data_IF_740662988953
#
_entry.id   IF_740662988953
#
_cell.length_a   1.000
_cell.length_b   1.000
_cell.length_c   1.000
_cell.angle_alpha   90.00
_cell.angle_beta   90.00
_cell.angle_gamma   90.00
#
_symmetry.space_group_name_H-M   'P 1'
#
loop_
_entity.id
_entity.type
_entity.pdbx_description
1 polymer ?
#
# COMPACT_ATOMS: atom_id res chain seq x y z
N UNK A 1 6.46 -2.38 -1.04
CA UNK A 1 5.16 -1.20 -1.41
C UNK A 1 3.98 -0.94 -1.22
N UNK A 2 3.78 0.19 -0.79
CA UNK A 2 2.30 0.43 0.71
C UNK A 2 1.64 0.93 -0.08
N UNK A 3 0.14 0.74 -0.45
CA UNK A 3 -0.54 1.42 -1.12
C UNK A 3 -1.93 1.40 -0.36
N UNK A 4 -2.49 2.97 -0.18
CA UNK A 4 -3.55 3.51 0.33
C UNK A 4 -4.92 3.02 -0.26
N UNK A 5 -5.74 2.80 -0.53
CA UNK A 5 -7.19 2.22 -0.99
C UNK A 5 -7.47 4.22 -1.54
N UNK A 6 -7.97 4.00 -2.40
CA UNK A 6 -8.60 5.42 -3.46
C UNK A 6 -9.81 6.00 -2.24
N UNK A 7 -10.39 7.04 -2.80
CA UNK A 7 -11.31 7.40 -1.98
C UNK A 7 -12.76 6.78 -2.10
N UNK A 8 -13.24 6.49 -0.62
CA UNK A 8 -14.53 5.86 0.17
C UNK A 8 -15.53 6.65 -0.29
N UNK A 9 -16.62 6.02 -0.50
CA UNK A 9 -17.93 6.93 -0.34
C UNK A 9 -18.71 6.48 1.35
N UNK A 10 -19.51 7.24 1.76
CA UNK A 10 -20.30 6.85 2.97
C UNK A 10 -21.39 6.27 3.22
N UNK A 11 -22.02 5.62 2.58
CA UNK A 11 -23.70 5.16 2.66
C UNK A 11 -23.85 4.41 3.58
N UNK A 12 -24.64 4.31 3.52
CA UNK A 12 -25.15 4.02 4.91
C UNK A 12 -25.34 2.29 5.02
N UNK A 13 -24.13 1.71 5.00
CA UNK A 13 -23.61 0.39 5.67
C UNK A 13 -22.46 0.27 6.56
N UNK A 14 -22.09 -0.98 6.79
CA UNK A 14 -20.80 -1.13 7.32
C UNK A 14 -19.74 -0.51 7.00
N UNK A 15 -18.44 -0.25 7.94
CA UNK A 15 -17.53 0.42 7.39
C UNK A 15 -16.56 -0.37 6.22
N UNK A 16 -16.63 -1.82 6.67
CA UNK A 16 -16.01 -2.38 5.41
C UNK A 16 -16.96 -3.05 4.53
N UNK A 17 -17.76 -2.58 4.32
CA UNK A 17 -18.76 -2.50 3.07
C UNK A 17 -18.85 -1.02 2.48
N UNK A 18 -18.22 -0.54 2.57
CA UNK A 18 -17.82 0.82 2.43
C UNK A 18 -17.33 1.00 0.71
N UNK A 19 -18.19 1.23 -0.62
CA UNK A 19 -17.09 1.12 -1.79
C UNK A 19 -16.12 2.69 -1.55
N UNK A 20 -15.92 2.65 -2.87
CA UNK A 20 -15.48 4.11 -3.50
C UNK A 20 -16.10 4.51 -4.11
N UNK A 21 -15.89 5.94 -3.55
CA UNK A 21 -16.56 6.97 -4.36
C UNK A 21 -16.55 7.04 -5.76
N UNK A 22 -17.02 8.01 -6.56
CA UNK A 22 -16.74 8.29 -8.13
C UNK A 22 -15.35 8.87 -7.85
N UNK A 23 -14.79 9.94 -7.09
CA UNK A 23 -13.37 10.49 -7.68
C UNK A 23 -12.30 9.38 -7.35
N UNK A 24 -12.57 8.14 -6.35
CA UNK A 24 -12.17 6.83 -5.97
C UNK A 24 -11.50 6.02 -6.88
N UNK A 25 -12.60 6.10 -8.01
CA UNK A 25 -12.75 5.01 -9.19
C UNK A 25 -11.78 5.46 -9.77
N UNK A 26 -11.98 7.32 -10.46
CA UNK A 26 -10.49 7.83 -10.73
C UNK A 26 -9.01 7.89 -10.69
N UNK A 27 -9.21 7.65 -9.06
CA UNK A 27 -8.01 7.73 -8.73
C UNK A 27 -7.50 6.56 -8.88
N UNK A 28 -8.02 5.35 -8.66
CA UNK A 28 -7.53 3.94 -8.64
C UNK A 28 -6.69 3.36 -9.79
N UNK A 29 -7.22 4.06 -11.02
CA UNK A 29 -6.28 3.56 -12.24
C UNK A 29 -5.16 4.46 -12.50
N UNK A 30 -5.73 5.74 -12.03
CA UNK A 30 -4.15 6.79 -12.31
C UNK A 30 -2.90 6.24 -11.08
N UNK A 31 -3.28 5.29 -9.83
CA UNK A 31 -2.57 4.75 -9.13
C UNK A 31 -1.71 3.48 -9.73
N UNK A 32 -2.30 2.95 -10.37
CA UNK A 32 -2.31 1.52 -11.27
C UNK A 32 -1.08 1.91 -12.38
N UNK A 33 -1.33 3.12 -13.03
CA UNK A 33 -0.55 3.36 -13.94
C UNK A 33 0.51 4.49 -13.49
N UNK A 34 0.91 5.10 -12.04
CA UNK A 34 2.04 5.47 -11.58
C UNK A 34 2.97 4.00 -10.96
N UNK A 35 2.15 3.07 -10.24
CA UNK A 35 2.91 1.89 -10.22
C UNK A 35 3.66 1.32 -11.20
N UNK A 36 3.05 1.31 -12.62
CA UNK A 36 3.49 0.30 -13.60
C UNK A 36 4.36 1.49 -14.19
N UNK A 37 5.01 2.54 -13.71
CA UNK A 37 5.70 4.02 -14.64
C UNK A 37 7.16 3.41 -13.15
N UNK A 38 7.20 2.98 -12.36
CA UNK A 38 8.31 2.43 -11.36
C UNK A 38 8.94 1.49 -12.15
N UNK A 39 8.12 0.63 -12.66
CA UNK A 39 9.13 0.05 -13.37
C UNK A 39 9.24 -1.64 -12.56
N UNK A 40 8.10 -2.16 -11.50
CA UNK A 40 8.58 -3.07 -10.35
C UNK A 40 7.58 -4.02 -10.64
N UNK A 41 7.91 -5.50 -11.11
CA UNK A 41 7.13 -5.95 -11.45
C UNK A 41 6.87 -6.75 -9.88
N UNK A 42 5.26 -6.70 -9.53
CA UNK A 42 5.17 -7.82 -8.17
C UNK A 42 5.06 -9.33 -8.30
N UNK A 43 5.98 -9.58 -7.34
CA UNK A 43 5.34 -11.32 -6.88
C UNK A 43 4.16 -11.41 -6.55
N UNK A 44 4.17 -10.69 -5.69
CA UNK A 44 2.66 -11.06 -4.81
C UNK A 44 1.92 -9.65 -4.06
N UNK A 45 0.63 -9.52 -4.37
CA UNK A 45 -0.17 -8.61 -3.68
C UNK A 45 -1.13 -8.82 -2.99
N UNK A 46 -1.06 -8.05 -1.74
CA UNK A 46 -1.90 -8.44 -0.49
C UNK A 46 -2.73 -7.30 -0.08
N UNK A 47 -4.28 -7.74 0.09
CA UNK A 47 -5.39 -6.64 -0.65
C UNK A 47 -5.92 -6.69 1.28
N UNK A 48 -6.48 -6.19 1.89
CA UNK A 48 -7.58 -5.94 2.66
C UNK A 48 -8.62 -6.42 2.22
N UNK A 49 -9.23 -7.14 2.92
CA UNK A 49 -10.93 -7.70 2.52
C UNK A 49 -12.01 -6.77 2.53
N UNK A 50 -12.32 -5.39 3.09
CA UNK A 50 -12.55 -3.93 2.93
C UNK A 50 -12.96 -3.62 1.17
N UNK A 51 -14.20 -3.41 0.72
CA UNK A 51 -14.85 -3.07 -0.73
C UNK A 51 -13.73 -2.40 -0.59
N UNK A 52 -13.57 -1.48 -0.44
CA UNK A 52 -12.60 -0.02 -0.72
C UNK A 52 -11.38 -0.29 -1.14
N UNK A 53 -11.10 -1.03 -0.38
CA UNK A 53 -9.40 -1.55 -0.86
C UNK A 53 -9.16 -2.97 -2.08
N UNK A 54 -10.43 -3.79 -1.85
CA UNK A 54 -10.54 -4.59 -3.26
C UNK A 54 -11.05 -3.84 -4.63
N UNK A 55 -11.90 -3.30 -4.12
CA UNK A 55 -12.61 -2.36 -5.69
C UNK A 55 -10.88 -1.17 -5.98
N UNK A 56 -10.40 -0.79 -5.42
CA UNK A 56 -9.14 0.18 -5.45
C UNK A 56 -8.09 -0.83 -6.56
N UNK A 57 -7.96 -2.01 -5.91
CA UNK A 57 -6.67 -2.96 -6.60
C UNK A 57 -7.77 -3.33 -7.77
N UNK A 58 -8.67 -3.58 -7.84
CA UNK A 58 -9.56 -4.02 -9.09
C UNK A 58 -9.33 -3.25 -10.26
N UNK A 59 -9.34 -1.89 -10.09
CA UNK A 59 -9.22 -1.03 -10.89
C UNK A 59 -7.72 -0.78 -11.18
N UNK A 60 -6.71 -0.62 -10.10
CA UNK A 60 -5.46 -0.96 -10.08
C UNK A 60 -5.28 -1.70 -10.62
N UNK A 61 -4.67 -2.86 -10.95
CA UNK A 61 -4.24 -4.07 -11.69
C UNK A 61 -4.40 -4.02 -13.13
N UNK A 62 -5.33 -3.15 -13.38
CA UNK A 62 -5.29 -3.31 -14.71
C UNK A 62 -5.02 -2.44 -15.89
N UNK A 63 -3.98 -1.87 -15.22
CA UNK A 63 -2.84 -0.76 -15.69
C UNK A 63 -1.52 -1.37 -15.20
N UNK A 64 -1.48 -2.57 -14.81
CA UNK A 64 -0.05 -3.40 -14.67
C UNK A 64 0.04 -4.33 -15.51
N UNK A 65 1.49 -4.29 -16.79
CA UNK A 65 1.86 -5.21 -17.68
C UNK A 65 1.23 -6.40 -17.03
N UNK A 66 1.85 -6.97 -15.98
CA UNK A 66 1.67 -8.08 -14.98
C UNK A 66 0.68 -8.44 -13.79
N UNK A 67 -0.40 -9.10 -13.75
CA UNK A 67 -1.17 -9.35 -13.14
C UNK A 67 -0.24 -10.45 -11.63
N UNK A 68 0.09 -9.53 -10.77
CA UNK A 68 0.35 -10.39 -9.69
C UNK A 68 -0.48 -11.54 -9.15
N UNK A 69 0.24 -12.46 -8.01
CA UNK A 69 -1.14 -13.25 -7.53
C UNK A 69 -1.45 -12.38 -6.30
N UNK A 70 -2.71 -12.54 -5.92
CA UNK A 70 -3.80 -11.79 -4.91
C UNK A 70 -4.37 -12.70 -3.56
N UNK A 71 -3.60 -12.13 -3.00
CA UNK A 71 -3.86 -12.64 -1.17
C UNK A 71 -4.71 -11.60 -0.89
N UNK A 72 -6.03 -12.27 -0.53
CA UNK A 72 -6.94 -11.11 0.48
C UNK A 72 -6.95 -11.27 1.93
N UNK A 73 -6.24 -10.49 2.56
CA UNK A 73 -6.07 -10.67 3.96
C UNK A 73 -6.83 -9.91 5.18
N UNK A 74 -7.59 -10.52 5.81
CA UNK A 74 -8.42 -9.91 6.51
C UNK A 74 -8.04 -9.16 7.86
N UNK A 75 -6.35 -9.92 8.42
CA UNK A 75 -5.54 -9.11 8.87
C UNK A 75 -5.34 -7.77 8.65
N UNK A 76 -4.92 -7.45 7.62
CA UNK A 76 -4.92 -6.18 7.14
C UNK A 76 -6.07 -5.04 7.42
N UNK A 77 -6.82 -5.43 7.57
CA UNK A 77 -8.21 -4.42 7.86
C UNK A 77 -8.07 -4.33 9.62
N UNK A 78 -8.15 -2.79 10.00
CA UNK A 78 -8.14 -2.16 11.36
C UNK A 78 -6.78 -2.88 12.48
N UNK A 79 -5.59 -3.35 11.80
CA UNK A 79 -4.42 -3.60 11.70
C UNK A 79 -3.88 -2.25 12.76
N UNK A 80 -2.88 -2.92 14.49
CA UNK A 80 -1.61 -2.18 14.40
C UNK A 80 -0.63 -2.26 13.96
N UNK A 81 0.47 -1.86 13.68
CA UNK A 81 1.81 -1.55 13.34
C UNK A 81 2.21 -2.69 13.77
N UNK A 82 2.24 -2.84 15.20
CA UNK A 82 3.03 -4.23 15.45
C UNK A 82 2.15 -5.84 14.44
N UNK A 83 0.97 -5.62 14.52
CA UNK A 83 0.52 -6.61 13.49
C UNK A 83 0.83 -6.59 12.02
N UNK A 84 0.72 -5.43 11.59
CA UNK A 84 1.49 -5.52 10.01
C UNK A 84 2.61 -5.81 10.10
N UNK A 85 3.48 -5.30 11.11
CA UNK A 85 5.19 -6.05 10.39
C UNK A 85 4.69 -7.24 11.13
N UNK A 86 4.24 -7.79 11.51
CA UNK A 86 4.45 -9.39 12.27
C UNK A 86 3.59 -10.29 10.96
N UNK A 87 2.52 -9.32 9.97
CA UNK A 87 1.68 -10.23 8.87
C UNK A 87 3.02 -10.51 7.50
N UNK A 88 4.10 -8.94 7.51
CA UNK A 88 4.81 -8.90 6.58
C UNK A 88 5.75 -9.91 6.64
N UNK A 89 6.29 -10.21 8.15
CA UNK A 89 7.40 -11.37 8.34
C UNK A 89 6.86 -12.47 7.87
N UNK A 90 5.42 -13.63 7.75
CA UNK A 90 5.36 -14.46 7.70
C UNK A 90 5.42 -15.17 5.78
N UNK A 91 5.66 -13.36 5.22
CA UNK A 91 6.18 -13.31 3.58
C UNK A 91 7.04 -14.32 3.13
N UNK A 92 6.47 -15.24 2.27
CA UNK A 92 7.61 -16.34 1.64
C UNK A 92 8.85 -15.93 1.09
N UNK A 93 9.69 -16.72 0.98
CA UNK A 93 10.93 -15.83 0.76
C UNK A 93 11.31 -15.59 -0.79
N UNK A 94 10.42 -16.72 -1.43
CA UNK A 94 9.79 -16.40 -3.12
C UNK A 94 9.70 -15.35 -3.56
N UNK A 95 9.16 -14.22 -2.64
CA UNK A 95 8.56 -13.13 -2.79
C UNK A 95 9.52 -11.84 -2.27
N UNK A 96 10.14 -11.16 -3.66
CA UNK A 96 10.87 -10.34 -3.71
C UNK A 96 10.15 -8.88 -3.51
N UNK A 97 9.31 -8.74 -4.45
CA UNK A 97 8.74 -7.46 -4.58
C UNK A 97 7.33 -7.70 -4.04
N UNK A 98 6.86 -7.01 -3.23
CA UNK A 98 5.61 -7.28 -2.27
C UNK A 98 4.26 -6.16 -2.90
N UNK A 99 3.20 -6.29 -2.99
CA UNK A 99 2.35 -4.64 -2.90
C UNK A 99 1.16 -5.33 -1.59
N UNK A 100 1.27 -4.17 -0.96
CA UNK A 100 0.24 -3.98 0.14
C UNK A 100 -0.72 -3.19 -0.42
N UNK A 101 -1.84 -3.91 -0.23
CA UNK A 101 -3.17 -2.34 -0.20
C UNK A 101 -3.84 -2.15 1.00
N UNK A 102 -3.80 -1.00 2.00
CA UNK A 102 -4.79 -1.39 2.78
C UNK A 102 -4.83 0.04 3.61
N UNK A 103 -5.07 0.93 4.73
CA UNK A 103 -5.48 1.60 5.18
C UNK A 103 -4.72 2.70 5.82
N UNK A 104 -4.90 3.65 5.98
CA UNK A 104 -4.76 4.26 7.04
C UNK A 104 -5.41 4.46 8.93
N UNK A 105 -4.64 4.52 9.62
CA UNK A 105 -3.20 5.44 9.90
C UNK A 105 -2.30 3.84 9.80
N UNK A 106 -2.67 2.77 9.09
CA UNK A 106 -2.00 1.64 8.83
C UNK A 106 -0.45 1.78 8.31
N UNK A 107 -0.95 2.00 6.69
CA UNK A 107 0.01 2.34 5.52
C UNK A 107 0.64 3.61 5.89
N UNK A 108 0.29 4.61 6.46
CA UNK A 108 1.43 5.95 6.78
C UNK A 108 2.55 5.57 7.86
N UNK A 109 1.95 5.08 8.94
CA UNK A 109 2.48 4.84 10.38
C UNK A 109 3.80 3.28 9.89
N UNK A 110 3.15 1.97 9.10
CA UNK A 110 3.86 1.51 8.51
C UNK A 110 5.10 1.96 7.67
N UNK A 111 5.09 2.57 6.96
CA UNK A 111 5.86 3.84 6.07
C UNK A 111 6.75 4.26 6.91
N UNK A 112 6.30 4.86 7.38
CA UNK A 112 7.34 5.79 8.55
C UNK A 112 8.32 5.13 9.62
N UNK A 113 7.41 3.34 9.84
CA UNK A 113 8.31 2.95 10.96
C UNK A 113 9.60 2.05 10.25
N UNK A 114 8.99 1.99 9.26
CA UNK A 114 10.51 0.91 8.31
C UNK A 114 11.20 2.11 7.67
N UNK A 115 11.02 3.06 7.44
CA UNK A 115 12.41 3.46 6.85
C UNK A 115 13.07 4.61 7.77
N UNK A 116 14.13 3.52 8.23
CA UNK A 116 15.26 4.26 9.03
C UNK A 116 16.28 5.30 7.95
N UNK A 117 16.14 5.31 6.37
CA UNK A 117 16.89 6.07 6.01
C UNK A 117 15.66 6.62 4.86
N UNK A 118 16.21 7.36 4.16
CA UNK A 118 15.19 7.99 2.89
C UNK A 118 16.18 9.00 2.18
N UNK A 119 15.80 8.68 0.98
CA UNK A 119 15.82 9.41 -0.44
C UNK A 119 15.51 10.97 -0.94
N UNK A 120 16.05 11.57 -0.64
CA UNK A 120 16.19 13.66 -1.03
C UNK A 120 15.13 13.66 0.17
N UNK A 121 14.02 14.34 0.33
CA UNK A 121 12.64 14.77 0.81
C UNK A 121 11.68 14.11 0.94
N UNK A 122 11.53 13.13 0.64
CA UNK A 122 10.35 11.95 0.36
C UNK A 122 10.02 11.73 1.94
N UNK A 123 10.77 11.38 2.64
CA UNK A 123 10.07 11.38 4.17
C UNK A 123 8.95 12.23 4.11
N UNK A 124 9.91 13.63 4.79
CA UNK A 124 8.92 15.09 5.12
C UNK A 124 8.04 15.32 4.29
N UNK A 125 8.11 15.14 2.64
CA UNK A 125 7.02 15.29 2.18
C UNK A 125 6.03 13.93 2.36
N UNK A 126 5.99 12.66 2.84
CA UNK A 126 5.15 11.88 2.66
C UNK A 126 4.28 12.06 3.95
N UNK A 127 5.28 12.81 5.37
CA UNK A 127 4.79 13.32 6.49
C UNK A 127 3.62 14.38 6.36
N UNK A 128 4.33 14.79 5.78
CA UNK A 128 3.23 16.43 5.49
C UNK A 128 1.96 15.69 4.74
N UNK A 129 2.09 15.06 3.71
CA UNK A 129 0.70 14.99 3.33
C UNK A 129 -0.57 14.38 3.82
N UNK A 130 0.26 13.49 5.17
CA UNK A 130 -0.24 12.40 5.91
C UNK A 130 -0.95 11.09 4.87
N UNK A 131 -0.29 10.97 4.21
CA UNK A 131 -0.05 9.77 3.10
C UNK A 131 -2.11 9.97 2.61
N UNK A 132 -2.30 10.41 1.46
CA UNK A 132 -3.82 10.70 1.11
C UNK A 132 -4.60 9.38 0.75
N UNK A 133 -5.80 9.11 0.13
CA UNK A 133 -6.29 8.02 -0.63
C UNK A 133 -5.17 8.02 -2.23
N UNK A 134 -5.29 6.72 -2.27
CA UNK A 134 -4.64 6.25 -3.35
C UNK A 134 -3.22 6.74 -3.78
N UNK A 135 -2.71 7.33 -2.35
CA UNK A 135 -0.98 7.36 -2.59
C UNK A 135 -0.57 5.98 -2.62
N UNK A 136 0.63 5.94 -2.41
CA UNK A 136 2.12 4.87 -2.78
C UNK A 136 3.39 5.46 -2.31
N UNK A 137 4.14 4.34 -1.15
CA UNK A 137 5.33 4.49 -0.85
C UNK A 137 6.10 3.41 -1.35
N UNK A 138 7.35 3.40 -2.02
CA UNK A 138 8.04 2.72 -2.38
C UNK A 138 9.32 2.27 -1.06
N UNK A 139 9.25 1.41 -0.30
CA UNK A 139 10.47 0.79 0.84
C UNK A 139 11.28 0.01 -0.16
N UNK A 140 12.76 -0.11 0.17
CA UNK A 140 13.80 -1.39 0.05
C UNK A 140 14.33 -1.75 1.62
N UNK A 141 14.71 -2.66 1.42
CA UNK A 141 15.66 -3.70 2.51
C UNK A 141 16.04 -4.42 2.21
N UNK A 142 17.12 -4.69 3.02
CA UNK A 142 18.05 -5.80 2.70
C UNK A 142 17.92 -7.02 3.68
N UNK A 143 17.80 -8.19 3.18
CA UNK A 143 17.79 -9.14 4.31
C UNK A 143 16.47 -9.59 4.51
N UNK A 144 15.73 -10.45 4.88
CA UNK A 144 14.79 -10.96 4.64
C UNK A 144 13.42 -10.57 5.00
N UNK A 145 12.40 -11.10 4.78
CA UNK A 145 10.94 -10.88 5.77
C UNK A 145 11.20 -10.81 6.85
N UNK A 146 11.43 -11.83 7.30
CA UNK A 146 11.23 -12.49 8.39
C UNK A 146 12.56 -11.35 9.57
N UNK A 147 13.42 -10.66 9.34
CA UNK A 147 13.79 -9.76 10.00
C UNK A 147 13.59 -8.22 9.75
N UNK A 148 12.05 -8.01 9.26
CA UNK A 148 11.84 -6.73 8.82
C UNK A 148 11.36 -6.47 9.86
N UNK A 149 11.86 -5.25 10.47
CA UNK A 149 11.62 -4.57 11.70
C UNK A 149 12.19 -2.86 11.60
N UNK A 150 11.55 -2.43 12.62
CA UNK A 150 11.43 -0.68 12.49
C UNK A 150 13.23 -0.11 12.04
N UNK A 151 12.65 0.47 11.19
CA UNK A 151 14.04 1.43 10.80
C UNK A 151 15.06 0.29 10.07
N UNK A 152 14.87 -0.46 9.07
CA UNK A 152 15.71 -1.65 8.48
C UNK A 152 14.93 -0.97 6.75
N UNK A 153 14.12 -0.23 6.24
CA UNK A 153 14.32 -0.08 5.41
C UNK A 153 14.67 1.51 4.78
N UNK A 154 14.81 1.73 3.24
CA UNK A 154 14.42 2.72 2.59
C UNK A 154 14.11 3.29 1.77
N UNK A 155 12.85 4.40 2.33
CA UNK A 155 11.95 5.00 1.73
C UNK A 155 12.35 5.84 0.40
N UNK A 156 12.46 5.47 -0.96
CA UNK A 156 13.05 5.80 -2.12
C UNK A 156 11.60 6.72 -2.86
N UNK A 157 10.39 6.27 -2.35
CA UNK A 157 9.72 7.00 -3.67
C UNK A 157 8.32 7.08 -2.56
N UNK A 158 7.62 8.31 -2.92
CA UNK A 158 6.52 8.46 -2.70
C UNK A 158 5.39 9.41 -3.52
N UNK A 159 4.48 8.86 -3.81
CA UNK A 159 3.46 9.29 -4.78
C UNK A 159 2.22 9.67 -4.08
N UNK A 160 1.04 11.05 -4.60
CA UNK A 160 0.22 10.95 -4.14
C UNK A 160 -0.18 11.80 -5.60
N UNK A 161 -1.82 11.27 -5.29
CA UNK A 161 -3.03 11.78 -6.62
C UNK A 161 -2.94 13.00 -6.95
N UNK A 162 -2.86 14.17 -5.71
CA UNK A 162 -3.39 15.15 -6.20
C UNK A 162 -2.11 16.21 -5.18
N UNK A 163 -1.05 15.80 -5.57
CA UNK A 163 0.41 16.74 -4.74
C UNK A 163 0.77 17.67 -6.30
#
# INVERSE_FOLDING_TARGET
MLLRHAKADWPQVSDHERPLAERGRKDAPVAGRKLADTGISFDQALCSTAVRTRETWKLAVQELPHRPRTVYEERLYEASLGELIALLNETSDDVRDLLVIGHNPGMHGLADALAGDSEGDTLPRMNRSGFPTAAFAVITFTGTWKSLEHGVGRLVAFWAPHE
#
